data_IF_486505877366
#
_entry.id   IF_486505877366
#
_cell.length_a   1.000
_cell.length_b   1.000
_cell.length_c   1.000
_cell.angle_alpha   90.00
_cell.angle_beta   90.00
_cell.angle_gamma   90.00
#
_symmetry.space_group_name_H-M   'P 1'
#
loop_
_entity.id
_entity.type
_entity.pdbx_description
1 polymer ?
#
# COMPACT_ATOMS: atom_id res chain seq x y z
N UNK A 1 -25.88 10.48 22.04
CA UNK A 1 -25.88 11.30 21.35
C UNK A 1 -24.52 11.32 20.44
N UNK A 2 -25.31 11.00 19.14
CA UNK A 2 -23.37 11.49 18.23
C UNK A 2 -22.63 10.51 18.90
N UNK A 3 -22.17 9.35 18.38
CA UNK A 3 -20.81 8.36 17.87
C UNK A 3 -20.21 8.87 16.96
N UNK A 4 -19.52 10.03 17.14
CA UNK A 4 -19.45 11.29 15.75
C UNK A 4 -18.09 10.22 15.52
N UNK A 5 -18.01 9.53 14.54
CA UNK A 5 -17.56 7.73 14.17
C UNK A 5 -16.14 8.28 14.28
N UNK A 6 -15.35 8.34 14.72
CA UNK A 6 -13.60 7.78 13.81
C UNK A 6 -13.24 7.83 12.73
N UNK A 7 -13.85 6.78 12.43
CA UNK A 7 -13.87 6.17 11.17
C UNK A 7 -14.26 6.89 10.21
N UNK A 8 -15.22 7.86 10.28
CA UNK A 8 -15.98 8.65 9.32
C UNK A 8 -15.54 9.81 9.18
N UNK A 9 -14.86 10.11 10.10
CA UNK A 9 -13.84 11.35 10.37
C UNK A 9 -12.12 10.77 9.56
N UNK A 10 -11.71 9.38 9.92
CA UNK A 10 -10.58 8.78 8.65
C UNK A 10 -11.07 8.41 7.30
N UNK A 11 -12.22 8.01 7.00
CA UNK A 11 -12.50 7.65 5.55
C UNK A 11 -12.80 9.08 4.47
N UNK A 12 -12.63 10.02 5.30
CA UNK A 12 -12.73 11.08 4.18
C UNK A 12 -10.99 11.68 4.22
N UNK A 13 -10.39 11.41 5.06
CA UNK A 13 -9.15 11.43 4.75
C UNK A 13 -8.42 10.75 4.13
N UNK A 14 -8.34 8.95 3.60
CA UNK A 14 -7.97 7.97 3.02
C UNK A 14 -8.01 8.56 1.37
N UNK A 15 -9.33 9.07 1.27
CA UNK A 15 -9.45 9.41 -0.14
C UNK A 15 -8.92 10.76 -0.57
N UNK A 16 -8.20 12.17 0.42
CA UNK A 16 -7.05 13.08 0.16
C UNK A 16 -5.62 12.16 0.41
N UNK A 17 -5.63 11.44 0.67
CA UNK A 17 -3.97 10.35 0.85
C UNK A 17 -3.63 9.56 -0.11
N UNK A 18 -4.50 9.42 -0.95
CA UNK A 18 -4.34 8.38 -2.57
C UNK A 18 -4.27 9.55 -3.50
N UNK A 19 -5.36 10.49 -3.48
CA UNK A 19 -4.55 11.96 -4.55
C UNK A 19 -3.03 11.61 -3.59
N UNK A 20 -2.02 11.65 -4.39
CA UNK A 20 -0.72 12.54 -3.29
C UNK A 20 -1.13 13.96 -3.34
N UNK A 21 -0.71 15.12 -2.41
CA UNK A 21 -0.50 16.15 -3.41
C UNK A 21 -0.54 16.53 -4.40
N UNK A 22 -0.73 16.69 -5.45
CA UNK A 22 -0.61 16.93 -7.26
C UNK A 22 1.14 16.86 -6.84
N UNK A 23 2.44 16.43 -6.89
CA UNK A 23 3.40 16.80 -7.07
C UNK A 23 3.43 17.14 -8.22
N UNK A 24 3.32 18.25 -8.13
CA UNK A 24 3.51 19.04 -9.17
C UNK A 24 5.16 19.07 -8.55
N UNK A 25 5.40 18.57 -9.76
CA UNK A 25 7.33 17.78 -9.65
C UNK A 25 7.64 18.65 -9.80
N UNK A 26 8.42 19.72 -8.46
CA UNK A 26 9.50 20.92 -8.91
C UNK A 26 9.95 19.99 -10.40
N UNK A 27 10.09 20.57 -11.48
CA UNK A 27 10.90 20.61 -12.48
C UNK A 27 12.55 19.49 -12.53
N UNK A 28 12.83 19.49 -11.35
CA UNK A 28 13.97 18.95 -10.73
C UNK A 28 14.13 18.05 -9.61
N UNK A 29 12.53 17.95 -9.24
CA UNK A 29 12.12 16.09 -8.48
C UNK A 29 13.14 14.96 -8.72
N UNK A 30 13.96 14.34 -8.51
CA UNK A 30 14.13 13.12 -9.40
C UNK A 30 13.51 11.98 -8.33
N UNK A 31 12.14 11.54 -8.78
CA UNK A 31 11.81 10.65 -8.68
C UNK A 31 12.79 9.04 -8.49
N UNK A 32 13.20 8.60 -7.35
CA UNK A 32 13.44 7.64 -7.54
C UNK A 32 13.04 6.14 -8.73
N UNK A 33 14.25 5.90 -9.31
CA UNK A 33 12.92 5.13 -10.75
C UNK A 33 13.00 3.58 -9.62
N UNK A 34 13.70 3.38 -8.86
CA UNK A 34 13.59 1.83 -8.49
C UNK A 34 11.73 2.38 -7.45
N UNK A 35 11.98 3.10 -6.81
CA UNK A 35 10.35 3.29 -5.99
C UNK A 35 9.17 3.33 -6.94
N UNK A 36 9.51 4.23 -7.67
CA UNK A 36 8.43 4.49 -9.05
C UNK A 36 8.18 2.78 -9.55
N UNK A 37 9.03 1.59 -9.50
CA UNK A 37 8.59 0.48 -10.07
C UNK A 37 7.70 0.06 -8.65
N UNK A 38 8.59 -0.22 -7.67
CA UNK A 38 8.05 -0.68 -6.77
C UNK A 38 6.30 -0.54 -6.33
N UNK A 39 6.29 1.26 -6.31
CA UNK A 39 5.17 1.64 -6.63
C UNK A 39 3.96 1.17 -7.47
N UNK A 40 4.58 1.14 -8.73
CA UNK A 40 3.51 0.17 -9.85
C UNK A 40 3.43 -1.06 -9.59
N UNK A 41 4.13 -2.36 -8.92
CA UNK A 41 3.86 -3.07 -8.64
C UNK A 41 2.90 -3.47 -7.87
N UNK A 42 3.30 -2.60 -6.42
CA UNK A 42 2.18 -2.71 -5.65
C UNK A 42 0.52 -2.54 -6.00
N UNK A 43 0.98 -1.25 -7.21
CA UNK A 43 -0.94 -0.91 -7.87
C UNK A 43 -1.22 -1.86 -8.62
N UNK A 44 -0.57 -2.93 -9.06
CA UNK A 44 -1.02 -4.00 -9.91
C UNK A 44 -1.99 -4.97 -9.00
N UNK A 45 -1.56 -5.27 -7.54
CA UNK A 45 -1.77 -6.29 -7.10
C UNK A 45 -3.21 -6.08 -6.84
N UNK A 46 -3.75 -7.24 -5.91
CA UNK A 46 -5.67 -7.25 -6.12
C UNK A 46 -6.20 -6.13 -5.12
N UNK A 47 -7.18 -5.81 -5.18
CA UNK A 47 -7.45 -4.55 -4.11
C UNK A 47 -7.28 -5.08 -3.04
N UNK A 48 -7.68 -6.43 -2.39
CA UNK A 48 -7.76 -7.12 -0.56
C UNK A 48 -6.06 -7.36 -0.40
N UNK A 49 -5.46 -7.55 -1.51
CA UNK A 49 -4.03 -7.18 -1.37
C UNK A 49 -3.24 -5.90 -0.78
N UNK A 50 -3.69 -5.03 -1.56
CA UNK A 50 -3.32 -3.68 -1.32
C UNK A 50 -3.61 -2.64 0.18
N UNK A 51 -5.42 -3.27 0.41
CA UNK A 51 -6.01 -2.93 1.23
C UNK A 51 -5.28 -3.48 2.61
N UNK A 52 -4.72 -5.01 2.71
CA UNK A 52 -4.25 -5.26 4.17
C UNK A 52 -2.68 -4.79 4.14
N UNK A 53 -1.48 -3.97 3.05
CA UNK A 53 -0.88 -3.94 3.28
C UNK A 53 -0.92 -2.48 3.57
N UNK A 54 -1.98 -1.36 3.57
CA UNK A 54 -2.18 -0.27 3.69
C UNK A 54 -2.46 -0.32 4.79
N UNK A 55 -3.11 -0.76 5.22
CA UNK A 55 -3.87 -1.01 7.15
C UNK A 55 -2.42 -1.29 8.12
N UNK A 56 -1.72 -2.65 6.91
CA UNK A 56 -0.94 -3.27 8.31
C UNK A 56 -0.13 -1.83 8.05
N UNK A 57 0.81 -0.97 7.22
CA UNK A 57 1.76 -0.26 6.84
C UNK A 57 1.99 1.25 7.41
N UNK A 58 0.64 1.82 7.06
CA UNK A 58 0.60 3.25 7.29
C UNK A 58 -0.96 3.30 8.91
N UNK A 59 -1.56 2.41 9.08
CA UNK A 59 -2.50 2.42 9.67
C UNK A 59 -1.76 1.46 11.05
N UNK A 60 -0.57 1.10 10.79
CA UNK A 60 -0.33 0.54 11.86
C UNK A 60 -0.48 -1.18 12.52
N UNK A 61 -2.10 -1.39 11.51
CA UNK A 61 -3.06 -2.39 12.45
C UNK A 61 -1.92 -3.93 12.57
N UNK A 62 -2.39 -4.59 12.80
CA UNK A 62 -1.89 -5.95 13.97
C UNK A 62 -2.42 -6.81 12.85
N UNK A 63 -2.05 -8.02 12.51
CA UNK A 63 -3.10 -8.97 11.58
C UNK A 63 -4.43 -9.40 12.23
N UNK A 64 -4.63 -9.65 13.14
CA UNK A 64 -5.89 -9.75 14.35
C UNK A 64 -7.13 -8.50 13.63
N UNK A 65 -6.28 -7.24 13.82
CA UNK A 65 -7.56 -6.62 13.32
C UNK A 65 -7.69 -5.91 12.33
N UNK A 66 -6.36 -6.66 11.34
CA UNK A 66 -6.92 -6.65 9.54
C UNK A 66 -8.07 -7.56 9.34
N UNK A 67 -7.92 -8.83 9.91
CA UNK A 67 -8.26 -9.80 9.78
C UNK A 67 -10.25 -9.76 9.83
N UNK A 68 -10.15 -8.90 11.42
CA UNK A 68 -11.68 -8.78 12.06
C UNK A 68 -12.55 -7.64 10.78
N UNK A 69 -11.21 -6.35 10.47
CA UNK A 69 -11.91 -5.57 9.63
C UNK A 69 -12.69 -5.74 8.49
N UNK A 70 -12.35 -6.85 7.77
CA UNK A 70 -11.87 -7.32 6.34
C UNK A 70 -12.82 -8.71 6.56
N UNK A 71 -12.98 -9.38 7.55
CA UNK A 71 -13.83 -10.62 7.95
C UNK A 71 -13.00 -11.36 7.26
N UNK A 72 -12.09 -11.57 7.53
CA UNK A 72 -11.45 -12.82 6.50
C UNK A 72 -10.14 -13.28 7.74
N UNK A 73 -9.35 -14.41 7.44
CA UNK A 73 -8.50 -15.25 8.79
C UNK A 73 -7.48 -14.24 8.57
N UNK A 74 -6.37 -14.54 10.17
CA UNK A 74 -5.28 -13.62 10.17
C UNK A 74 -4.22 -14.50 9.31
N UNK A 75 -4.27 -15.67 8.33
CA UNK A 75 -4.19 -16.58 7.63
C UNK A 75 -4.04 -16.02 5.92
N UNK A 76 -5.42 -15.78 6.04
CA UNK A 76 -5.42 -15.07 4.76
C UNK A 76 -4.97 -13.52 4.77
N UNK A 77 -4.93 -12.71 5.71
CA UNK A 77 -4.20 -11.50 5.82
C UNK A 77 -2.42 -11.93 5.74
N UNK A 78 -2.11 -12.69 6.58
CA UNK A 78 -0.55 -13.43 5.80
C UNK A 78 -0.36 -13.52 4.64
N UNK A 79 -0.93 -14.19 3.99
CA UNK A 79 -1.11 -14.72 2.33
C UNK A 79 -0.98 -13.58 1.60
N UNK A 80 -1.81 -12.33 2.19
CA UNK A 80 -1.96 -11.31 0.87
C UNK A 80 -0.77 -10.42 1.79
N UNK A 81 -0.07 -10.47 2.86
CA UNK A 81 1.58 -9.55 3.29
C UNK A 81 2.71 -9.96 2.27
N UNK A 82 2.54 -11.51 2.33
CA UNK A 82 3.36 -12.17 1.55
C UNK A 82 3.27 -12.39 0.26
N UNK A 83 2.31 -11.95 -0.62
CA UNK A 83 1.82 -11.40 -1.82
C UNK A 83 2.72 -10.14 -2.06
N UNK A 84 2.17 -9.21 -1.36
CA UNK A 84 3.26 -7.88 -1.22
C UNK A 84 4.49 -7.90 -1.40
N UNK A 85 5.26 -8.05 -0.40
CA UNK A 85 6.61 -8.90 -0.21
C UNK A 85 7.64 -9.45 -1.40
N UNK A 86 6.71 -9.74 -1.83
CA UNK A 86 6.56 -10.99 -3.43
C UNK A 86 6.75 -10.10 -4.40
N UNK A 87 5.97 -9.10 -4.92
CA UNK A 87 5.87 -8.05 -5.65
C UNK A 87 6.60 -6.82 -5.92
N UNK A 88 7.25 -6.65 -4.43
CA UNK A 88 8.06 -5.64 -4.21
C UNK A 88 9.89 -6.48 -4.48
N UNK A 89 10.10 -7.64 -4.16
CA UNK A 89 11.48 -7.97 -4.43
C UNK A 89 11.57 -8.71 -5.96
N UNK A 90 10.21 -8.78 -6.44
CA UNK A 90 10.44 -9.24 -8.21
C UNK A 90 10.69 -7.38 -8.78
N UNK A 91 10.28 -6.29 -8.54
CA UNK A 91 9.96 -5.11 -8.82
C UNK A 91 11.85 -5.14 -8.85
N UNK A 92 12.11 -5.08 -7.91
CA UNK A 92 13.93 -4.69 -7.36
C UNK A 92 14.64 -5.28 -8.25
N UNK A 93 14.07 -6.88 -8.08
CA UNK A 93 15.06 -8.03 -9.00
C UNK A 93 15.24 -7.44 -10.82
N UNK A 94 14.05 -7.05 -11.09
CA UNK A 94 13.78 -6.31 -12.60
C UNK A 94 14.49 -5.15 -12.57
N UNK A 95 14.60 -4.46 -11.37
CA UNK A 95 15.34 -3.16 -11.79
C UNK A 95 16.84 -3.47 -11.82
N UNK A 96 17.34 -3.88 -10.83
CA UNK A 96 18.50 -4.83 -11.05
C UNK A 96 18.89 -5.07 -12.32
N UNK A 97 18.23 -6.06 -12.91
CA UNK A 97 18.97 -6.61 -14.30
C UNK A 97 18.48 -5.47 -15.78
N UNK A 98 17.94 -4.72 -15.20
CA UNK A 98 17.82 -3.48 -16.33
C UNK A 98 19.22 -2.75 -15.69
N UNK A 99 19.79 -2.33 -14.86
CA UNK A 99 20.79 -1.59 -14.89
C UNK A 99 22.04 -2.16 -15.23
N UNK A 100 22.17 -3.65 -15.54
CA UNK A 100 23.40 -4.08 -15.72
C UNK A 100 23.36 -5.25 -16.86
N UNK A 101 22.41 -4.17 -17.91
CA UNK A 101 21.98 -4.97 -19.41
C UNK A 101 23.00 -4.10 -20.52
#
# INVERSE_FOLDING_TARGET
MAEDNMAARFARTIRGLLVPPPVVPRLDEHVDPEIARVEWAIARLPKLTREVFLMHRFENLGYDRIAHRLGISEKAVEREIVRVLRAVRKAREDHARELYK
#
